data_IF_430592147980
#
_entry.id   IF_430592147980
#
_cell.length_a   1.000
_cell.length_b   1.000
_cell.length_c   1.000
_cell.angle_alpha   90.00
_cell.angle_beta   90.00
_cell.angle_gamma   90.00
#
_symmetry.space_group_name_H-M   'P 1'
#
loop_
_entity.id
_entity.type
_entity.pdbx_description
1 polymer ?
#
# COMPACT_ATOMS: atom_id res chain seq x y z
N UNK A 1 -10.90 -5.75 0.17
CA UNK A 1 -11.56 -4.93 0.84
C UNK A 1 -13.20 -4.61 0.58
N UNK A 2 -14.27 -3.94 1.66
CA UNK A 2 -15.43 -3.90 0.88
C UNK A 2 -15.07 -2.26 0.69
N UNK A 3 -15.14 -1.72 -0.97
CA UNK A 3 -14.78 -0.14 -1.29
C UNK A 3 -16.04 0.40 -0.68
N UNK A 4 -16.28 1.98 -0.22
CA UNK A 4 -17.70 2.59 -0.20
C UNK A 4 -17.99 2.57 -1.38
N UNK A 5 -19.37 2.92 -1.82
CA UNK A 5 -19.99 3.43 -2.94
C UNK A 5 -19.29 4.82 -3.57
N UNK A 6 -18.94 5.75 -2.78
CA UNK A 6 -18.02 6.68 -3.21
C UNK A 6 -16.97 6.07 -4.38
N UNK A 7 -16.02 5.41 -2.94
CA UNK A 7 -15.30 4.63 -3.97
C UNK A 7 -14.61 3.89 -5.39
N UNK A 8 -15.96 2.79 -5.48
CA UNK A 8 -16.30 2.24 -6.47
C UNK A 8 -16.62 3.05 -7.76
N UNK A 9 -17.43 4.33 -6.71
CA UNK A 9 -17.68 5.45 -8.53
C UNK A 9 -16.41 5.71 -9.09
N UNK A 10 -15.75 6.10 -7.95
CA UNK A 10 -13.86 6.88 -8.30
C UNK A 10 -13.87 5.95 -8.92
N UNK A 11 -13.16 4.34 -8.65
CA UNK A 11 -12.31 3.63 -9.33
C UNK A 11 -13.16 3.43 -10.79
N UNK A 12 -14.46 3.09 -10.94
CA UNK A 12 -15.07 3.00 -12.51
C UNK A 12 -14.40 4.24 -13.38
N UNK A 13 -14.15 5.41 -12.57
CA UNK A 13 -14.38 6.78 -13.45
C UNK A 13 -12.98 6.52 -13.87
N UNK A 14 -11.66 6.08 -13.12
CA UNK A 14 -10.66 6.13 -13.64
C UNK A 14 -10.12 4.60 -14.38
N UNK A 15 -11.11 3.13 -14.22
CA UNK A 15 -11.46 2.74 -15.09
C UNK A 15 -11.76 3.33 -16.77
N UNK A 16 -12.47 4.32 -16.97
CA UNK A 16 -12.90 4.90 -17.90
C UNK A 16 -11.65 5.61 -18.60
N UNK A 17 -11.08 6.11 -17.71
CA UNK A 17 -9.70 6.71 -18.96
C UNK A 17 -8.54 6.41 -18.71
N UNK A 18 -8.40 4.77 -18.05
CA UNK A 18 -7.41 4.18 -18.11
C UNK A 18 -6.86 3.80 -19.54
N UNK A 19 -5.72 4.10 -20.19
CA UNK A 19 -5.24 3.60 -21.57
C UNK A 19 -5.09 1.82 -21.64
N UNK A 20 -4.45 1.89 -20.15
CA UNK A 20 -4.39 0.34 -20.48
C UNK A 20 -5.77 -0.39 -20.51
N UNK A 21 -6.94 -0.04 -19.71
CA UNK A 21 -7.92 -1.01 -19.83
C UNK A 21 -8.64 -0.55 -21.42
N UNK A 22 -8.15 0.56 -21.98
CA UNK A 22 -8.64 0.65 -23.67
C UNK A 22 -7.90 0.10 -24.50
N UNK A 23 -6.62 -0.46 -23.53
CA UNK A 23 -5.83 -1.62 -25.03
C UNK A 23 -6.07 -2.82 -24.30
N UNK A 24 -6.70 -3.42 -22.95
CA UNK A 24 -7.07 -4.57 -22.66
C UNK A 24 -8.62 -4.89 -23.57
N UNK A 25 -9.43 -3.85 -23.55
CA UNK A 25 -11.01 -3.72 -24.21
C UNK A 25 -10.38 -3.72 -25.83
N UNK A 26 -9.40 -3.27 -26.34
CA UNK A 26 -9.48 -3.30 -27.58
C UNK A 26 -9.68 -2.14 -28.53
N UNK A 27 -10.11 -1.04 -27.90
CA UNK A 27 -10.12 0.50 -28.04
C UNK A 27 -8.89 0.87 -28.71
N UNK A 28 -8.19 1.06 -27.96
CA UNK A 28 -6.80 1.04 -28.36
C UNK A 28 -5.42 0.21 -28.95
N UNK A 29 -5.05 0.02 -30.36
CA UNK A 29 -4.08 -0.81 -30.83
C UNK A 29 -2.77 -1.19 -29.83
N UNK A 30 -2.70 -2.15 -29.41
CA UNK A 30 -0.59 -2.49 -29.05
C UNK A 30 -0.36 -3.68 -29.40
N UNK A 31 0.92 -4.19 -28.87
CA UNK A 31 1.86 -5.02 -29.74
C UNK A 31 1.55 -5.71 -28.76
N UNK A 32 0.77 -6.66 -28.51
CA UNK A 32 0.30 -7.62 -27.85
C UNK A 32 1.45 -8.98 -28.01
N UNK A 33 1.93 -9.69 -27.07
CA UNK A 33 2.78 -10.26 -27.05
C UNK A 33 2.59 -11.80 -26.16
N UNK A 34 1.10 -11.61 -25.46
CA UNK A 34 0.63 -12.72 -24.84
C UNK A 34 -0.72 -12.29 -24.38
N UNK A 35 -1.94 -12.92 -24.49
CA UNK A 35 -2.99 -12.30 -23.59
C UNK A 35 -3.62 -13.98 -23.26
N UNK A 36 -4.59 -13.71 -22.13
CA UNK A 36 -5.47 -14.75 -21.91
C UNK A 36 -6.97 -13.94 -21.00
N UNK A 37 -7.39 -14.86 -20.83
CA UNK A 37 -8.56 -14.56 -20.47
C UNK A 37 -8.68 -13.61 -18.62
N UNK A 38 -7.37 -13.01 -18.40
CA UNK A 38 -7.37 -12.49 -16.91
C UNK A 38 -5.95 -11.78 -16.79
N UNK A 39 -4.71 -11.93 -18.25
CA UNK A 39 -3.84 -10.70 -18.05
C UNK A 39 -3.61 -10.96 -19.64
N UNK A 40 -2.69 -9.54 -19.51
CA UNK A 40 -2.46 -8.64 -21.21
C UNK A 40 -1.11 -8.99 -20.82
N UNK A 41 0.02 -8.64 -21.75
CA UNK A 41 1.49 -8.29 -21.70
C UNK A 41 1.83 -7.82 -23.09
N UNK A 42 2.34 -6.91 -23.13
CA UNK A 42 2.28 -5.99 -24.41
C UNK A 42 3.61 -5.61 -24.64
N UNK A 43 4.69 -5.08 -25.70
CA UNK A 43 5.65 -4.45 -25.30
C UNK A 43 5.26 -2.98 -25.18
N UNK A 44 6.30 -2.08 -24.03
CA UNK A 44 6.35 -1.02 -23.98
C UNK A 44 6.23 0.14 -25.09
N UNK A 45 6.13 1.01 -25.01
CA UNK A 45 6.07 1.76 -26.23
C UNK A 45 7.20 3.34 -26.10
N UNK A 46 7.83 2.94 -25.08
CA UNK A 46 8.90 3.60 -24.67
C UNK A 46 9.45 2.57 -23.76
N UNK A 47 10.53 1.33 -24.33
CA UNK A 47 11.41 0.62 -23.46
C UNK A 47 12.25 0.89 -23.42
N UNK A 48 12.47 0.46 -22.02
CA UNK A 48 13.85 0.70 -20.95
C UNK A 48 15.53 -0.19 -21.63
N UNK A 49 14.78 -1.49 -21.72
CA UNK A 49 15.70 -1.74 -23.20
C UNK A 49 14.92 -3.01 -24.27
N UNK A 50 15.32 -3.57 -25.37
CA UNK A 50 14.57 -4.28 -26.15
C UNK A 50 13.39 -5.37 -25.53
N UNK A 51 12.47 -5.98 -26.03
CA UNK A 51 11.77 -6.57 -25.38
C UNK A 51 11.46 -5.96 -23.87
N UNK A 52 10.95 -5.16 -23.51
CA UNK A 52 10.62 -4.37 -22.24
C UNK A 52 8.85 -4.96 -22.41
N UNK A 53 8.79 -5.38 -21.69
CA UNK A 53 6.96 -6.38 -21.59
C UNK A 53 5.93 -5.55 -20.25
N UNK A 54 4.93 -5.04 -20.61
CA UNK A 54 4.34 -4.68 -19.42
C UNK A 54 3.28 -5.70 -19.71
N UNK A 55 3.29 -6.55 -18.39
CA UNK A 55 2.20 -7.36 -17.73
C UNK A 55 1.43 -7.05 -16.87
N UNK A 56 -0.22 -7.21 -16.95
CA UNK A 56 -1.03 -6.53 -16.42
C UNK A 56 -1.99 -7.21 -16.03
N UNK A 57 -2.95 -7.38 -15.14
CA UNK A 57 -4.39 -7.57 -15.08
C UNK A 57 -5.20 -6.69 -16.09
N UNK A 58 -6.01 -7.89 -16.87
CA UNK A 58 -7.32 -6.96 -18.11
C UNK A 58 -8.33 -6.26 -17.10
N UNK A 59 -8.33 -6.14 -16.05
CA UNK A 59 -8.91 -5.65 -14.88
C UNK A 59 -8.58 -5.02 -14.44
N UNK A 60 -9.11 -3.66 -14.10
CA UNK A 60 -8.46 -2.52 -13.54
C UNK A 60 -8.61 -2.69 -12.34
N UNK A 61 -7.11 -2.40 -11.74
CA UNK A 61 -6.53 -1.91 -10.38
C UNK A 61 -5.55 -0.95 -10.10
N UNK A 62 -5.85 0.12 -9.74
CA UNK A 62 -4.89 1.40 -9.09
C UNK A 62 -3.57 0.64 -8.58
N UNK A 63 -3.73 -0.22 -7.63
CA UNK A 63 -2.44 -0.42 -6.78
C UNK A 63 -2.62 -2.15 -6.37
N UNK A 64 -1.20 -2.57 -6.86
CA UNK A 64 -1.59 -4.37 -6.24
C UNK A 64 -2.31 -4.98 -4.72
N UNK A 65 -1.83 -3.88 -3.53
CA UNK A 65 -3.66 -4.65 -2.24
C UNK A 65 -4.62 -4.29 -2.72
N UNK A 66 -4.85 -3.76 -4.19
CA UNK A 66 -6.11 -4.09 -4.86
C UNK A 66 -6.87 -5.15 -5.11
N UNK A 67 -5.61 -6.24 -5.56
CA UNK A 67 -5.82 -7.15 -6.55
C UNK A 67 -6.88 -8.40 -5.72
N UNK A 68 -7.53 -9.00 -6.37
CA UNK A 68 -8.45 -10.23 -5.24
C UNK A 68 -7.24 -11.23 -5.75
N UNK A 69 -7.40 -12.56 -4.78
CA UNK A 69 -6.00 -13.48 -4.54
C UNK A 69 -5.80 -14.13 -6.15
N UNK A 70 -7.36 -14.73 -6.51
CA UNK A 70 -7.06 -15.51 -8.23
C UNK A 70 -6.04 -14.32 -9.06
N UNK A 71 -6.50 -12.94 -8.93
CA UNK A 71 -6.21 -11.79 -9.90
C UNK A 71 -4.32 -11.78 -9.70
N UNK A 72 -4.01 -11.87 -8.45
CA UNK A 72 -3.07 -11.84 -8.14
C UNK A 72 -2.16 -12.70 -8.45
N UNK A 73 -2.78 -14.28 -7.95
CA UNK A 73 -2.14 -15.74 -8.70
C UNK A 73 -1.71 -15.64 -10.19
N UNK A 74 -2.81 -15.32 -10.43
CA UNK A 74 -2.71 -15.20 -12.37
C UNK A 74 -1.49 -14.68 -12.76
N UNK A 75 -1.68 -13.63 -11.87
CA UNK A 75 -0.54 -12.36 -12.94
C UNK A 75 0.90 -12.85 -12.36
N UNK A 76 1.04 -13.27 -11.16
CA UNK A 76 2.45 -13.68 -10.92
C UNK A 76 2.54 -15.16 -11.60
N UNK A 77 1.95 -16.05 -11.14
CA UNK A 77 2.11 -17.38 -11.85
C UNK A 77 2.59 -17.34 -13.11
N UNK A 78 1.59 -16.87 -13.95
CA UNK A 78 1.76 -16.25 -15.66
C UNK A 78 2.81 -15.55 -15.60
N UNK A 79 2.80 -14.36 -15.26
CA UNK A 79 4.44 -13.56 -14.91
C UNK A 79 5.19 -14.33 -15.05
N UNK A 80 5.40 -15.33 -14.05
CA UNK A 80 6.75 -16.07 -14.47
C UNK A 80 6.59 -16.83 -15.85
N UNK A 81 6.36 -17.45 -15.70
CA UNK A 81 5.96 -18.29 -17.22
C UNK A 81 6.26 -17.25 -18.66
N UNK A 82 6.00 -15.96 -18.60
CA UNK A 82 5.64 -14.74 -19.66
C UNK A 82 7.92 -14.55 -19.66
N UNK A 83 8.20 -13.95 -18.46
CA UNK A 83 9.80 -13.66 -17.92
C UNK A 83 9.96 -14.76 -19.00
N UNK A 84 9.99 -16.14 -18.62
CA UNK A 84 10.94 -16.90 -18.84
C UNK A 84 10.73 -17.20 -20.31
N UNK A 85 10.13 -17.10 -20.83
CA UNK A 85 9.12 -17.59 -22.13
C UNK A 85 10.03 -16.25 -23.29
N UNK A 86 10.05 -15.11 -22.60
CA UNK A 86 11.04 -13.70 -23.08
C UNK A 86 12.39 -14.07 -22.87
N UNK A 87 12.94 -14.39 -21.78
CA UNK A 87 14.37 -15.13 -21.14
C UNK A 87 14.83 -15.92 -22.78
N UNK A 88 14.38 -17.16 -22.87
CA UNK A 88 14.69 -17.61 -24.07
C UNK A 88 14.27 -17.06 -25.55
N UNK A 89 13.58 -16.39 -26.39
CA UNK A 89 13.04 -16.11 -27.26
C UNK A 89 13.91 -14.58 -27.38
N UNK A 90 14.47 -13.97 -26.51
CA UNK A 90 15.47 -12.74 -26.29
C UNK A 90 17.02 -13.35 -26.20
N UNK A 91 17.18 -14.70 -25.95
CA UNK A 91 18.77 -15.51 -25.43
C UNK A 91 19.15 -14.54 -24.31
N UNK A 92 18.71 -14.01 -23.31
CA UNK A 92 19.49 -13.02 -22.40
C UNK A 92 19.27 -14.29 -21.09
N UNK A 93 19.69 -14.09 -20.18
CA UNK A 93 20.02 -14.50 -19.03
C UNK A 93 19.39 -13.95 -17.74
N UNK A 94 19.68 -12.33 -17.50
CA UNK A 94 19.49 -11.48 -16.88
C UNK A 94 17.36 -10.88 -16.96
N UNK A 95 17.05 -10.43 -15.99
CA UNK A 95 15.89 -9.95 -16.65
C UNK A 95 15.46 -9.06 -15.23
N UNK A 96 14.90 -7.52 -15.09
CA UNK A 96 14.59 -6.98 -13.83
C UNK A 96 13.10 -7.19 -14.14
N UNK A 97 12.51 -7.85 -12.76
CA UNK A 97 10.77 -7.54 -12.66
C UNK A 97 10.65 -6.61 -11.76
N UNK A 98 9.77 -5.34 -12.03
CA UNK A 98 9.81 -4.76 -11.61
C UNK A 98 8.01 -3.93 -11.20
N UNK A 99 7.89 -3.66 -10.11
CA UNK A 99 6.04 -3.20 -9.94
C UNK A 99 6.38 -2.16 -8.74
N UNK A 100 6.08 -1.10 -9.32
CA UNK A 100 5.31 0.36 -8.43
C UNK A 100 4.31 0.42 -7.82
N UNK A 101 4.08 0.74 -6.39
CA UNK A 101 3.04 0.66 -6.10
C UNK A 101 2.97 2.16 -5.72
N UNK A 102 2.43 2.88 -6.13
CA UNK A 102 2.42 4.55 -5.93
C UNK A 102 2.79 5.20 -6.44
N UNK A 103 2.53 6.53 -6.67
CA UNK A 103 3.33 7.56 -7.39
C UNK A 103 4.74 7.98 -6.83
N UNK A 104 5.22 7.83 -5.40
CA UNK A 104 6.48 8.19 -4.79
C UNK A 104 7.20 6.81 -5.42
N UNK A 105 7.32 5.34 -5.49
CA UNK A 105 7.59 4.32 -5.58
C UNK A 105 7.82 4.20 -7.45
N UNK A 106 7.27 5.46 -7.60
CA UNK A 106 7.57 5.56 -9.60
C UNK A 106 6.36 4.76 -10.31
N UNK A 107 5.59 4.62 -10.37
CA UNK A 107 4.44 4.17 -10.99
C UNK A 107 3.93 5.43 -11.43
N UNK A 108 3.96 5.16 -13.01
CA UNK A 108 3.49 6.39 -13.81
C UNK A 108 1.93 5.98 -13.75
N UNK A 109 1.68 4.95 -13.92
CA UNK A 109 0.04 4.84 -14.35
C UNK A 109 -0.65 4.45 -13.38
N UNK A 110 -2.09 4.49 -12.96
CA UNK A 110 -2.56 4.19 -12.08
C UNK A 110 -3.48 2.72 -12.77
N UNK A 111 -2.72 1.84 -13.17
CA UNK A 111 -3.31 0.32 -13.53
C UNK A 111 -2.06 -0.45 -12.79
N UNK A 112 -2.38 -1.93 -12.31
CA UNK A 112 -1.14 -2.61 -11.91
C UNK A 112 -0.48 -2.76 -12.86
N UNK A 113 0.72 -3.11 -12.84
CA UNK A 113 1.87 -3.87 -14.10
C UNK A 113 2.63 -4.76 -13.54
N UNK A 114 3.59 -5.64 -13.99
CA UNK A 114 4.59 -6.31 -13.99
C UNK A 114 5.87 -5.62 -14.74
N UNK A 115 6.99 -4.83 -14.83
CA UNK A 115 7.73 -4.76 -15.77
C UNK A 115 8.59 -5.69 -16.13
N UNK A 116 8.56 -6.58 -17.24
CA UNK A 116 9.38 -7.38 -17.43
C UNK A 116 10.63 -6.72 -18.40
N UNK A 117 11.52 -6.42 -17.92
CA UNK A 117 12.96 -6.11 -18.37
C UNK A 117 13.84 -6.72 -19.18
N UNK A 118 14.45 -7.55 -20.03
CA UNK A 118 15.00 -8.43 -20.56
C UNK A 118 16.96 -7.84 -19.78
N UNK A 119 17.46 -8.11 -19.68
CA UNK A 119 18.83 -7.17 -19.69
C UNK A 119 19.94 -8.53 -19.93
N UNK A 120 20.98 -7.32 -20.43
CA UNK A 120 22.74 -7.18 -21.14
C UNK A 120 23.20 -6.92 -20.86
N UNK A 121 24.43 -7.48 -20.70
CA UNK A 121 25.64 -6.57 -20.14
C UNK A 121 26.23 -5.00 -21.31
N UNK A 122 26.10 -4.37 -20.26
CA UNK A 122 26.55 -2.71 -21.23
C UNK A 122 24.98 -2.42 -22.03
N UNK A 123 23.97 -2.43 -21.61
CA UNK A 123 22.60 -2.14 -22.09
C UNK A 123 21.52 -0.89 -22.26
N UNK A 124 23.01 -0.04 -21.58
CA UNK A 124 23.22 1.17 -21.16
C UNK A 124 21.77 1.23 -19.90
N UNK A 125 21.10 0.74 -19.28
CA UNK A 125 20.21 0.70 -17.79
C UNK A 125 21.02 0.62 -16.99
N UNK A 126 21.22 1.56 -15.97
CA UNK A 126 21.95 1.71 -14.52
C UNK A 126 21.22 0.66 -14.21
N UNK A 127 21.94 0.18 -13.56
CA UNK A 127 21.12 -1.08 -12.08
C UNK A 127 20.50 -0.30 -11.44
N UNK A 128 18.89 -1.07 -10.79
CA UNK A 128 18.44 -0.56 -9.53
C UNK A 128 19.31 -0.48 -8.71
N UNK A 129 19.87 0.53 -8.35
CA UNK A 129 21.23 0.16 -6.85
C UNK A 129 20.18 1.24 -6.01
N UNK A 130 19.83 0.06 -5.08
CA UNK A 130 19.10 0.98 -4.03
C UNK A 130 20.36 1.14 -2.68
N UNK A 131 20.57 2.48 -2.38
CA UNK A 131 21.38 3.23 -1.61
C UNK A 131 21.17 2.76 -0.13
N UNK A 132 22.08 2.15 0.26
CA UNK A 132 22.86 1.93 1.81
C UNK A 132 22.63 3.48 2.44
N UNK A 133 21.82 3.68 3.76
CA UNK A 133 21.77 4.64 4.69
C UNK A 133 23.07 4.20 5.57
N UNK A 134 23.40 4.63 6.39
CA UNK A 134 23.94 4.94 7.39
C UNK A 134 23.24 4.96 8.37
N UNK A 135 22.30 4.16 9.51
CA UNK A 135 21.36 4.50 9.53
C UNK A 135 21.85 4.13 11.19
N UNK A 136 21.78 4.69 12.49
CA UNK A 136 22.20 4.30 13.75
C UNK A 136 21.29 3.22 14.28
N UNK A 137 21.96 2.44 15.07
CA UNK A 137 21.03 1.09 15.86
C UNK A 137 19.59 1.93 16.19
N UNK A 138 19.59 3.20 16.88
CA UNK A 138 18.11 3.46 17.13
C UNK A 138 17.03 4.19 16.02
N UNK A 139 18.26 4.89 15.25
CA UNK A 139 16.94 4.57 14.34
C UNK A 139 16.45 3.63 13.24
N UNK A 140 17.15 2.40 13.38
CA UNK A 140 16.89 0.90 13.20
C UNK A 140 16.07 0.37 13.58
N UNK A 141 15.79 0.38 14.96
CA UNK A 141 15.21 -0.43 16.19
C UNK A 141 13.98 1.02 16.25
N UNK A 142 14.05 2.21 16.06
CA UNK A 142 12.73 3.09 16.19
C UNK A 142 11.50 2.29 15.36
N UNK A 143 11.43 1.69 14.14
CA UNK A 143 10.15 1.33 13.54
C UNK A 143 10.04 -0.44 14.23
N UNK A 144 10.97 -0.80 15.03
CA UNK A 144 11.10 -2.38 15.09
C UNK A 144 9.47 -2.70 15.88
N UNK A 145 9.24 -2.38 16.82
CA UNK A 145 8.16 -2.05 18.10
C UNK A 145 7.09 -1.75 17.22
N UNK A 146 6.68 -0.67 16.71
CA UNK A 146 5.57 -0.59 15.59
C UNK A 146 4.93 -1.69 15.08
N UNK A 147 6.56 -2.06 13.73
CA UNK A 147 5.81 -3.25 12.55
C UNK A 147 5.84 -4.01 13.85
N UNK A 148 6.95 -4.56 14.06
CA UNK A 148 6.70 -6.06 14.54
C UNK A 148 5.79 -6.03 15.65
N UNK A 149 4.66 -5.36 16.45
CA UNK A 149 3.55 -5.39 17.08
C UNK A 149 2.34 -5.44 15.94
N UNK A 150 2.09 -3.92 15.54
CA UNK A 150 1.49 -3.46 14.51
C UNK A 150 0.82 -4.47 12.86
N UNK A 151 1.90 -4.67 12.67
CA UNK A 151 2.25 -5.83 11.11
C UNK A 151 1.39 -7.29 12.15
N UNK A 152 1.92 -8.03 13.41
CA UNK A 152 1.22 -8.75 13.40
C UNK A 152 -0.51 -9.29 14.12
N UNK A 153 -0.75 -7.87 14.75
CA UNK A 153 -2.32 -7.48 14.62
C UNK A 153 -2.59 -7.57 13.37
N UNK A 154 -2.70 -6.57 12.00
CA UNK A 154 -3.19 -6.12 11.39
C UNK A 154 -3.17 -8.01 10.57
N UNK A 155 -2.15 -8.49 10.31
CA UNK A 155 -1.92 -9.39 9.54
C UNK A 155 -2.65 -11.01 10.21
N UNK A 156 -3.15 -10.93 11.68
CA UNK A 156 -3.68 -11.76 12.30
C UNK A 156 -4.90 -11.84 11.95
N UNK A 157 -5.66 -10.26 12.44
CA UNK A 157 -6.84 -10.23 11.61
C UNK A 157 -7.16 -10.19 10.06
N UNK A 158 -6.29 -9.77 9.42
CA UNK A 158 -6.31 -10.36 7.67
C UNK A 158 -6.64 -11.66 7.02
N UNK A 159 -5.62 -12.82 8.13
CA UNK A 159 -5.88 -13.99 7.77
C UNK A 159 -6.50 -15.02 8.48
N UNK A 160 -7.29 -13.51 9.30
CA UNK A 160 -8.65 -14.43 10.11
C UNK A 160 -9.74 -14.46 9.29
N UNK A 161 -9.96 -13.23 8.72
CA UNK A 161 -10.82 -13.40 7.54
C UNK A 161 -10.68 -14.21 6.10
N UNK A 162 -9.21 -13.74 5.97
CA UNK A 162 -9.09 -14.20 4.04
C UNK A 162 -7.80 -15.38 4.43
N UNK A 163 -8.27 -16.83 5.38
CA UNK A 163 -7.55 -17.98 5.50
C UNK A 163 -7.12 -18.35 4.33
N UNK A 164 -5.96 -18.41 3.63
CA UNK A 164 -4.72 -19.32 2.90
C UNK A 164 -4.97 -20.30 3.02
N UNK A 165 -4.36 -21.25 2.10
CA UNK A 165 -4.90 -22.69 2.51
C UNK A 165 -3.68 -23.45 3.03
N UNK A 166 -2.60 -22.25 3.13
CA UNK A 166 -1.32 -22.89 3.93
C UNK A 166 -1.61 -22.05 5.54
N UNK A 167 -2.64 -21.48 6.09
CA UNK A 167 -2.67 -21.36 7.27
C UNK A 167 -3.10 -22.15 7.98
N UNK A 168 -2.79 -22.47 9.02
CA UNK A 168 -3.17 -23.71 10.06
C UNK A 168 -4.56 -22.73 11.31
N UNK A 169 -5.40 -22.92 11.18
CA UNK A 169 -5.99 -22.18 11.54
C UNK A 169 -6.84 -22.76 13.02
N UNK A 170 -6.41 -24.62 12.77
CA UNK A 170 -7.08 -24.92 14.39
C UNK A 170 -5.83 -24.49 15.74
N UNK A 171 -4.74 -23.67 14.97
CA UNK A 171 -3.80 -22.92 16.27
C UNK A 171 -4.70 -21.46 16.85
N UNK A 172 -5.89 -20.81 16.27
CA UNK A 172 -6.03 -19.38 16.71
C UNK A 172 -7.35 -19.66 17.20
N UNK A 173 -7.47 -20.12 19.48
CA UNK A 173 -7.75 -19.97 19.73
C UNK A 173 -8.88 -19.17 20.07
N UNK A 174 -9.22 -17.96 19.66
CA UNK A 174 -9.84 -16.79 19.66
C UNK A 174 -11.41 -17.33 19.10
N UNK A 175 -12.04 -17.68 19.62
CA UNK A 175 -13.90 -16.98 18.98
C UNK A 175 -14.47 -16.01 18.32
N UNK A 176 -14.63 -15.91 17.01
CA UNK A 176 -15.79 -14.65 17.03
C UNK A 176 -14.30 -14.07 15.67
N UNK A 177 -14.37 -13.58 14.88
CA UNK A 177 -13.95 -12.41 13.81
C UNK A 177 -13.92 -11.58 14.01
N UNK A 178 -13.05 -10.26 14.94
CA UNK A 178 -13.12 -9.04 15.35
C UNK A 178 -12.99 -8.20 13.91
N UNK A 179 -14.15 -7.62 13.54
CA UNK A 179 -13.97 -6.85 11.94
C UNK A 179 -13.44 -5.91 12.35
N UNK A 180 -12.94 -5.44 13.63
CA UNK A 180 -12.72 -4.11 14.75
C UNK A 180 -11.61 -4.08 14.98
N UNK A 181 -10.49 -3.13 15.42
CA UNK A 181 -9.73 -2.94 16.74
C UNK A 181 -10.03 -2.70 17.73
N UNK A 182 -10.26 -3.96 18.64
CA UNK A 182 -10.38 -3.17 20.31
C UNK A 182 -9.72 -1.61 20.70
N UNK A 183 -9.95 -1.12 21.21
CA UNK A 183 -10.36 0.46 22.22
C UNK A 183 -8.63 -0.08 23.01
N UNK A 184 -8.23 -1.02 23.03
CA UNK A 184 -7.01 -1.45 23.76
C UNK A 184 -5.78 -1.56 22.51
N UNK A 185 -6.43 -2.34 21.82
CA UNK A 185 -5.65 -2.62 20.03
C UNK A 185 -5.44 -1.11 19.78
N UNK A 186 -6.61 -0.37 19.60
CA UNK A 186 -6.02 1.04 19.05
C UNK A 186 -4.78 1.96 20.04
N UNK A 187 -5.16 1.67 20.78
CA UNK A 187 -3.98 2.45 22.08
C UNK A 187 -2.29 1.71 22.05
N UNK A 188 -2.39 0.30 21.90
CA UNK A 188 -1.03 -0.47 22.12
C UNK A 188 -0.63 0.23 20.42
N UNK A 189 -0.81 0.11 19.40
CA UNK A 189 -0.92 0.83 17.87
C UNK A 189 -0.22 1.97 18.15
N UNK A 190 -0.96 3.23 18.88
CA UNK A 190 -0.64 4.72 19.04
C UNK A 190 0.54 4.80 19.80
N UNK A 191 0.80 3.69 21.49
CA UNK A 191 1.85 4.06 22.58
C UNK A 191 2.95 3.39 21.23
N UNK A 192 3.20 2.15 20.65
CA UNK A 192 4.28 1.77 19.95
C UNK A 192 4.59 2.32 18.90
N UNK A 193 3.71 3.79 18.32
CA UNK A 193 4.24 4.88 16.72
C UNK A 193 4.47 5.99 17.48
N UNK A 194 5.53 6.36 17.69
CA UNK A 194 6.06 8.09 18.40
C UNK A 194 5.31 9.07 17.78
N UNK A 195 5.13 8.81 16.52
CA UNK A 195 5.43 10.02 15.82
C UNK A 195 3.14 10.22 15.84
N UNK A 196 2.70 9.34 15.46
CA UNK A 196 0.88 8.88 15.95
C UNK A 196 1.22 10.11 17.52
N UNK A 197 1.92 8.78 18.33
CA UNK A 197 1.67 9.89 19.94
C UNK A 197 1.46 11.00 20.02
N UNK A 198 2.62 11.46 19.32
CA UNK A 198 3.15 12.96 19.40
C UNK A 198 2.22 13.65 18.56
N UNK A 199 1.60 13.27 17.67
CA UNK A 199 0.34 14.02 17.21
C UNK A 199 -0.44 14.05 17.48
N UNK A 200 -0.71 12.98 18.19
CA UNK A 200 -2.38 13.06 19.38
C UNK A 200 -1.99 13.82 20.36
N UNK A 201 -0.81 14.03 20.90
CA UNK A 201 -0.68 15.06 22.09
C UNK A 201 -0.53 16.31 21.71
N UNK A 202 -0.31 16.78 20.50
CA UNK A 202 0.58 18.32 20.12
C UNK A 202 -1.02 18.68 19.54
N UNK A 203 -1.96 18.20 18.99
CA UNK A 203 -3.22 18.95 18.52
C UNK A 203 -4.18 17.75 18.22
N UNK A 204 -4.66 17.54 19.33
CA UNK A 204 -5.78 16.27 19.26
C UNK A 204 -6.89 16.98 18.11
N UNK A 205 -7.27 17.77 17.75
CA UNK A 205 -8.47 18.24 17.31
C UNK A 205 -7.80 18.31 15.57
N UNK A 206 -6.45 18.58 15.68
CA UNK A 206 -5.82 18.88 14.24
C UNK A 206 -6.15 16.85 13.77
N UNK A 207 -5.78 15.74 14.48
CA UNK A 207 -5.71 14.61 14.45
C UNK A 207 -7.01 13.89 14.41
N UNK A 208 -7.49 14.59 15.14
CA UNK A 208 -8.84 14.37 14.43
C UNK A 208 -9.83 14.70 13.23
N UNK A 209 -9.23 15.44 12.32
CA UNK A 209 -9.37 15.63 11.14
C UNK A 209 -8.59 14.54 10.15
N UNK A 210 -7.04 14.44 10.58
CA UNK A 210 -6.36 13.89 10.18
C UNK A 210 -6.56 12.30 9.88
N UNK A 211 -7.51 12.19 10.81
CA UNK A 211 -8.08 10.03 11.23
C UNK A 211 -9.45 10.45 9.96
N UNK A 212 -10.26 11.36 9.88
CA UNK A 212 -10.98 11.36 8.55
C UNK A 212 -10.26 11.44 7.24
N UNK A 213 -9.68 12.22 7.07
CA UNK A 213 -8.80 12.51 5.94
C UNK A 213 -7.92 11.29 5.10
N UNK A 214 -7.68 10.63 5.98
CA UNK A 214 -6.20 8.93 5.88
C UNK A 214 -6.96 8.24 5.95
N UNK A 215 -7.21 7.10 4.94
CA UNK A 215 -7.85 5.75 5.12
C UNK A 215 -7.09 5.06 5.88
N UNK A 216 -5.92 4.69 5.76
CA UNK A 216 -5.71 3.71 6.81
C UNK A 216 -5.80 4.25 8.52
N UNK A 217 -5.76 5.71 8.93
CA UNK A 217 -6.16 5.59 10.27
C UNK A 217 -7.74 5.55 10.40
N UNK A 218 -8.48 6.24 9.46
CA UNK A 218 -10.05 5.35 9.43
C UNK A 218 -10.01 3.97 9.67
N UNK A 219 -9.45 2.98 8.99
CA UNK A 219 -9.66 2.07 9.05
C UNK A 219 -9.25 1.40 10.79
N UNK A 220 -7.90 2.02 11.18
CA UNK A 220 -7.93 1.52 12.50
C UNK A 220 -8.72 2.31 13.59
N UNK A 221 -9.24 3.75 13.15
CA UNK A 221 -10.66 3.75 14.30
C UNK A 221 -11.80 3.29 14.07
N UNK A 222 -11.76 2.87 12.89
CA UNK A 222 -13.50 3.06 11.77
C UNK A 222 -14.69 2.63 13.17
N UNK A 223 -14.37 1.36 14.71
CA UNK A 223 -15.33 1.23 15.39
C UNK A 223 -14.98 1.54 16.50
N UNK A 224 -13.94 2.74 17.00
CA UNK A 224 -13.46 2.99 18.45
C UNK A 224 -13.39 4.50 18.83
N UNK A 225 -13.63 4.88 19.98
CA UNK A 225 -14.58 6.25 20.02
C UNK A 225 -12.93 6.85 20.21
N UNK A 226 -12.53 7.67 19.06
CA UNK A 226 -11.48 8.30 19.93
C UNK A 226 -11.54 9.34 20.62
N UNK A 227 -12.66 9.88 21.90
CA UNK A 227 -12.80 10.30 22.81
C UNK A 227 -12.57 9.53 23.72
N UNK A 228 -12.97 8.60 23.31
CA UNK A 228 -12.31 7.28 24.47
C UNK A 228 -10.94 6.87 24.44
N UNK A 229 -10.08 6.80 23.70
CA UNK A 229 -8.83 7.28 22.97
C UNK A 229 -8.12 7.91 24.11
N UNK A 230 -8.61 9.41 23.77
CA UNK A 230 -7.99 10.53 24.19
C UNK A 230 -8.15 10.10 25.65
N UNK A 231 -9.37 9.99 26.46
CA UNK A 231 -9.35 9.61 28.00
C UNK A 231 -8.27 8.90 28.24
N UNK A 232 -8.17 7.09 27.56
CA UNK A 232 -7.19 6.90 28.14
C UNK A 232 -5.93 6.93 28.22
N UNK A 233 -5.55 7.50 27.16
CA UNK A 233 -3.91 8.61 27.40
C UNK A 233 -3.66 9.34 27.91
N UNK A 234 -5.11 10.01 28.67
CA UNK A 234 -4.59 11.13 29.46
C UNK A 234 -4.65 12.58 28.79
N UNK A 235 -5.07 12.56 27.58
CA UNK A 235 -4.80 13.66 27.04
C UNK A 235 -6.11 14.51 26.54
N UNK A 236 -6.04 16.27 26.97
CA UNK A 236 -7.50 16.68 26.93
C UNK A 236 -6.89 17.91 25.55
N UNK A 237 -8.77 18.22 24.97
CA UNK A 237 -8.45 18.94 24.08
C UNK A 237 -7.91 20.60 24.28
N UNK A 238 -7.80 21.36 23.24
CA UNK A 238 -7.40 22.43 24.10
C UNK A 238 -9.02 23.53 24.17
N UNK A 239 -9.59 23.26 23.58
CA UNK A 239 -11.26 23.63 24.35
C UNK A 239 -11.10 23.39 25.66
N UNK A 240 -10.68 22.67 26.31
CA UNK A 240 -10.97 22.77 28.07
C UNK A 240 -9.67 22.82 28.58
N UNK A 241 -8.75 23.19 27.91
CA UNK A 241 -7.65 23.66 28.36
C UNK A 241 -7.82 25.38 28.60
N UNK A 242 -8.76 25.89 27.68
CA UNK A 242 -9.34 27.48 27.57
C UNK A 242 -10.18 27.95 29.10
N UNK A 243 -10.67 26.91 30.20
CA UNK A 243 -11.40 26.77 31.36
C UNK A 243 -10.08 27.38 32.42
N UNK A 244 -8.66 26.86 32.27
CA UNK A 244 -7.98 27.01 32.87
C UNK A 244 -6.83 27.54 32.05
N UNK A 245 -6.28 28.99 32.19
CA UNK A 245 -5.10 29.52 31.64
C UNK A 245 -5.14 30.06 30.31
N UNK A 246 -5.24 31.33 30.80
CA UNK A 246 -4.51 32.47 29.80
C UNK A 246 -3.20 31.87 29.47
N UNK A 247 -3.25 33.09 28.14
CA UNK A 247 -1.03 33.40 28.22
C UNK A 247 -0.46 32.13 27.96
N UNK A 248 0.29 32.08 26.56
CA UNK A 248 1.02 32.48 25.58
C UNK A 248 1.32 31.74 24.10
N UNK A 249 1.62 32.22 23.49
CA UNK A 249 2.59 32.40 22.28
C UNK A 249 2.29 31.10 21.31
N UNK A 250 1.76 31.69 19.85
CA UNK A 250 2.02 30.70 18.78
C UNK A 250 3.19 30.36 17.97
N UNK A 251 3.66 28.96 18.19
CA UNK A 251 4.59 29.05 16.96
C UNK A 251 3.39 27.70 15.71
N UNK A 252 3.69 28.24 14.45
CA UNK A 252 3.30 26.97 14.06
C UNK A 252 4.43 26.23 13.62
N UNK A 253 3.28 25.00 13.79
CA UNK A 253 4.12 23.46 13.71
C UNK A 253 3.75 22.88 12.22
N UNK A 254 5.00 22.63 11.19
CA UNK A 254 4.67 22.12 10.24
C UNK A 254 3.87 20.52 10.23
N UNK A 255 3.13 20.04 9.54
CA UNK A 255 2.71 18.67 9.40
C UNK A 255 2.55 17.86 8.72
N UNK A 256 3.68 18.47 7.94
CA UNK A 256 3.79 17.79 6.18
C UNK A 256 4.63 16.38 6.41
N UNK A 257 5.32 15.89 7.52
CA UNK A 257 6.30 14.92 7.91
C UNK A 257 5.13 13.63 8.06
N UNK A 258 3.95 13.55 8.45
CA UNK A 258 3.10 12.93 8.84
C UNK A 258 2.26 11.87 7.63
N UNK A 259 2.21 12.37 6.36
CA UNK A 259 1.35 11.96 5.50
C UNK A 259 2.15 11.09 4.80
N UNK A 260 4.31 11.31 5.11
CA UNK A 260 5.50 10.04 4.22
C UNK A 260 5.50 8.83 5.42
N UNK A 261 4.81 8.82 6.55
CA UNK A 261 5.03 7.78 7.41
C UNK A 261 3.87 6.80 7.19
N UNK A 262 2.50 7.09 6.89
CA UNK A 262 1.20 5.97 6.53
C UNK A 262 1.35 5.82 5.18
#
# INVERSE_FOLDING_TARGET
MELTEEQQKALEQQKAQCIFCKISSGEVASKKVYEDSLVLGILDINPATPGHVLFMPKEHYPLLPLLPPPTFTALFEKGQAVANAISKAMLVQSMNIFVANGAAAGQQANHVMIHLIPRENNDDLENFTIPSKDLSETEILKPKEALAYNLGVMMGNHFKRNPAPWHDLSKDKTGSIPQTFTPEQVIMIIEKNPEIKKAIKEDPDAFEKLIKEHEQLRMIFKDVSYNQILQKLGVTRKKDKKKESSQKNKEEVNLDNISDLL
#
